data_IF_642961259174
#
_entry.id   IF_642961259174
#
_cell.length_a   1.000
_cell.length_b   1.000
_cell.length_c   1.000
_cell.angle_alpha   90.00
_cell.angle_beta   90.00
_cell.angle_gamma   90.00
#
_symmetry.space_group_name_H-M   'P 1'
#
loop_
_entity.id
_entity.type
_entity.pdbx_description
1 polymer ?
#
# COMPACT_ATOMS: atom_id res chain seq x y z
N UNK A 1 4.71 -11.69 -5.05
CA UNK A 1 3.85 -11.54 -6.00
C UNK A 1 3.58 -10.28 -5.95
N UNK A 2 2.97 -9.67 -7.25
CA UNK A 2 1.80 -10.29 -8.13
C UNK A 2 2.46 -10.49 -9.36
N UNK A 3 2.39 -11.74 -10.23
CA UNK A 3 2.78 -11.28 -11.57
C UNK A 3 1.02 -11.83 -12.01
N UNK A 4 1.15 -10.97 -13.56
CA UNK A 4 0.02 -11.94 -14.74
C UNK A 4 0.48 -12.11 -15.47
N UNK A 5 -0.17 -13.46 -16.56
CA UNK A 5 0.09 -13.32 -17.87
C UNK A 5 -1.27 -13.33 -18.28
N UNK A 6 -0.81 -12.41 -19.16
CA UNK A 6 -1.57 -11.85 -20.56
C UNK A 6 -1.89 -12.80 -21.40
N UNK A 7 -2.92 -14.08 -21.75
CA UNK A 7 -3.33 -14.65 -22.39
C UNK A 7 -3.37 -14.08 -24.00
N UNK A 8 -4.54 -13.02 -24.13
CA UNK A 8 -4.85 -12.06 -25.06
C UNK A 8 -3.44 -11.69 -25.68
N UNK A 9 -2.34 -11.57 -25.61
CA UNK A 9 -1.13 -10.84 -25.84
C UNK A 9 -0.13 -11.94 -25.79
N UNK A 10 -0.26 -12.59 -26.76
CA UNK A 10 1.25 -13.97 -26.75
C UNK A 10 1.73 -14.61 -25.46
N UNK A 11 0.78 -15.02 -24.64
CA UNK A 11 0.98 -15.14 -23.39
C UNK A 11 2.09 -14.32 -22.41
N UNK A 12 1.76 -13.04 -22.86
CA UNK A 12 3.23 -12.07 -22.34
C UNK A 12 2.76 -11.50 -20.71
N UNK A 13 3.99 -12.07 -20.02
CA UNK A 13 4.73 -12.50 -18.61
C UNK A 13 4.47 -10.58 -18.05
N UNK A 14 3.94 -10.36 -16.77
CA UNK A 14 4.05 -9.11 -16.72
C UNK A 14 4.03 -9.32 -14.62
N UNK A 15 5.51 -9.06 -14.45
CA UNK A 15 5.58 -8.65 -12.76
C UNK A 15 5.85 -7.44 -12.62
N UNK A 16 5.83 -7.19 -11.15
CA UNK A 16 5.88 -5.92 -10.47
C UNK A 16 4.25 -5.39 -10.26
N UNK A 17 4.00 -5.06 -8.79
CA UNK A 17 2.52 -4.75 -9.09
C UNK A 17 2.40 -3.09 -9.21
N UNK A 18 3.53 -2.01 -9.47
CA UNK A 18 3.31 -1.14 -10.35
C UNK A 18 3.00 -0.98 -11.72
N UNK A 19 4.18 -2.33 -12.58
CA UNK A 19 4.19 -2.37 -13.72
C UNK A 19 2.88 -2.93 -14.58
N UNK A 20 2.27 -3.77 -13.72
CA UNK A 20 1.07 -4.67 -13.72
C UNK A 20 -0.34 -3.44 -13.82
N UNK A 21 -0.02 -2.79 -13.05
CA UNK A 21 -1.01 -1.47 -13.33
C UNK A 21 -1.04 -0.71 -13.75
N UNK A 22 0.35 -0.29 -14.82
CA UNK A 22 0.80 0.64 -15.56
C UNK A 22 -0.20 0.17 -17.03
N UNK A 23 0.22 -1.37 -17.43
CA UNK A 23 0.04 -2.26 -18.30
C UNK A 23 -1.21 -2.35 -18.63
N UNK A 24 -2.40 -2.55 -17.50
CA UNK A 24 -3.26 -3.18 -17.33
C UNK A 24 -4.59 -1.82 -17.57
N UNK A 25 -3.69 -0.35 -17.30
CA UNK A 25 -4.07 1.28 -17.30
C UNK A 25 -3.97 1.47 -18.91
N UNK A 26 -2.90 0.76 -19.41
CA UNK A 26 -2.37 1.39 -20.93
C UNK A 26 -3.34 0.65 -22.15
N UNK A 27 -3.54 -0.81 -21.74
CA UNK A 27 -4.45 -1.98 -22.42
C UNK A 27 -5.43 -1.61 -22.83
N UNK A 28 -6.23 -0.94 -20.86
CA UNK A 28 -7.59 -1.11 -21.24
C UNK A 28 -8.16 0.47 -21.35
N UNK A 29 -6.99 1.36 -20.83
CA UNK A 29 -7.39 2.95 -21.42
C UNK A 29 -8.12 3.42 -20.25
N UNK A 30 -7.92 2.73 -18.57
CA UNK A 30 -8.58 3.64 -17.86
C UNK A 30 -7.38 3.98 -16.68
N UNK A 31 -7.90 4.25 -15.86
CA UNK A 31 -7.20 4.84 -14.22
C UNK A 31 -6.02 5.64 -14.56
N UNK A 32 -5.40 6.42 -16.01
CA UNK A 32 -4.08 6.84 -16.08
C UNK A 32 -4.70 8.08 -16.59
N UNK A 33 -4.26 9.51 -16.19
CA UNK A 33 -4.48 10.73 -16.46
C UNK A 33 -4.13 10.57 -18.66
N UNK A 34 -4.50 11.79 -19.01
CA UNK A 34 -4.24 11.59 -20.57
C UNK A 34 -3.24 12.76 -20.66
N UNK A 35 -2.16 12.97 -21.82
CA UNK A 35 -1.24 13.87 -22.25
C UNK A 35 0.01 13.82 -21.23
N UNK A 36 1.16 14.09 -21.75
CA UNK A 36 2.50 13.85 -21.65
C UNK A 36 3.22 14.23 -20.13
N UNK A 37 2.49 15.22 -19.69
CA UNK A 37 2.55 16.07 -18.41
C UNK A 37 2.17 15.09 -16.77
N UNK A 38 0.54 15.01 -17.84
CA UNK A 38 -0.04 13.73 -16.73
C UNK A 38 0.08 12.55 -16.31
N UNK A 39 1.20 11.80 -17.21
CA UNK A 39 1.45 10.86 -17.61
C UNK A 39 2.76 10.18 -16.44
N UNK A 40 3.72 11.54 -16.79
CA UNK A 40 5.07 11.60 -15.85
C UNK A 40 4.45 11.89 -14.49
N UNK A 41 3.37 12.54 -14.25
CA UNK A 41 3.24 12.89 -12.74
C UNK A 41 2.27 11.27 -12.40
N UNK A 42 2.19 10.96 -12.74
CA UNK A 42 1.33 9.07 -12.66
C UNK A 42 2.23 8.58 -11.98
N UNK A 43 3.55 8.86 -13.05
CA UNK A 43 4.56 7.48 -13.16
C UNK A 43 5.61 8.10 -11.54
N UNK A 44 5.51 9.52 -11.49
CA UNK A 44 6.40 10.08 -10.15
C UNK A 44 5.70 9.63 -8.95
N UNK A 45 4.64 10.04 -8.79
CA UNK A 45 3.75 9.21 -7.69
C UNK A 45 3.42 7.83 -7.31
N UNK A 46 3.31 7.12 -8.81
CA UNK A 46 3.61 5.21 -8.80
C UNK A 46 4.60 5.07 -7.85
N UNK A 47 6.20 5.47 -8.51
CA UNK A 47 7.69 5.41 -8.37
C UNK A 47 7.60 5.63 -6.78
N UNK A 48 7.25 6.92 -6.26
CA UNK A 48 6.87 7.08 -4.54
C UNK A 48 6.37 5.78 -3.79
N UNK A 49 5.59 5.45 -3.85
CA UNK A 49 4.82 4.54 -3.72
C UNK A 49 5.38 2.79 -3.73
N UNK A 50 5.71 2.53 -4.96
CA UNK A 50 7.03 1.50 -5.39
C UNK A 50 8.34 1.37 -4.54
N UNK A 51 8.86 3.05 -4.23
CA UNK A 51 10.20 3.18 -3.68
C UNK A 51 10.53 3.59 -1.95
N UNK A 52 9.24 4.57 -1.64
CA UNK A 52 8.80 4.67 -0.47
C UNK A 52 7.78 3.99 0.30
N UNK A 53 6.91 4.31 -0.10
CA UNK A 53 5.64 4.35 1.19
C UNK A 53 5.54 2.64 1.12
N UNK A 54 5.94 1.64 0.54
CA UNK A 54 5.10 0.17 0.40
C UNK A 54 6.58 -0.43 1.08
N UNK A 55 7.90 -0.34 0.66
CA UNK A 55 9.34 -0.82 1.20
C UNK A 55 9.49 -0.36 2.40
N UNK A 56 8.70 1.14 2.85
CA UNK A 56 9.31 1.59 4.11
C UNK A 56 8.34 1.05 5.49
N UNK A 57 6.96 0.94 5.01
CA UNK A 57 5.91 0.56 5.66
C UNK A 57 6.04 -1.43 6.04
N UNK A 58 6.28 -1.67 4.82
CA UNK A 58 7.09 -2.96 5.31
C UNK A 58 8.17 -3.54 6.18
N UNK A 59 9.18 -2.71 6.46
CA UNK A 59 9.95 -2.82 7.05
C UNK A 59 9.33 -2.69 8.33
N UNK A 60 8.71 -1.57 8.77
CA UNK A 60 7.80 -0.98 10.26
C UNK A 60 7.04 -2.37 10.61
N UNK A 61 6.73 -2.64 9.62
CA UNK A 61 5.94 -4.05 9.91
C UNK A 61 6.63 -5.12 10.47
N UNK A 62 7.69 -5.60 9.43
CA UNK A 62 8.32 -6.89 10.20
C UNK A 62 9.15 -6.24 11.41
N UNK A 63 10.13 -5.45 11.65
CA UNK A 63 10.39 -5.57 12.45
C UNK A 63 9.22 -5.53 13.98
N UNK A 64 8.33 -4.69 14.06
CA UNK A 64 7.47 -4.42 14.88
C UNK A 64 6.07 -5.66 15.17
N UNK A 65 6.16 -6.38 14.23
CA UNK A 65 4.68 -7.68 14.04
C UNK A 65 5.30 -9.03 13.82
N UNK A 66 6.87 -8.60 13.21
CA UNK A 66 7.68 -10.14 13.55
C UNK A 66 8.72 -10.38 13.91
N UNK A 67 9.52 -9.36 14.00
CA UNK A 67 11.05 -9.83 14.52
C UNK A 67 10.68 -9.85 16.35
N UNK A 68 9.86 -8.64 16.44
CA UNK A 68 9.88 -7.74 17.79
C UNK A 68 8.53 -9.66 18.87
N UNK A 69 7.72 -9.88 18.23
CA UNK A 69 7.25 -11.09 19.21
C UNK A 69 7.62 -12.49 19.10
N UNK A 70 9.33 -12.61 18.12
CA UNK A 70 10.05 -13.60 18.45
C UNK A 70 11.25 -13.09 19.01
N UNK A 71 11.05 -12.47 19.52
CA UNK A 71 12.20 -11.40 20.88
C UNK A 71 13.51 -11.24 20.18
N UNK A 72 13.36 -10.31 18.67
CA UNK A 72 14.47 -9.88 17.94
C UNK A 72 14.13 -8.48 18.12
N UNK A 73 13.42 -7.74 19.17
CA UNK A 73 13.36 -6.45 19.13
C UNK A 73 15.07 -4.82 18.94
N UNK A 74 14.74 -4.30 18.19
CA UNK A 74 15.67 -3.54 17.47
C UNK A 74 14.96 -2.33 17.40
N UNK A 75 15.39 -1.44 18.90
CA UNK A 75 14.88 0.14 18.76
C UNK A 75 15.40 1.11 18.04
N UNK A 76 16.67 0.67 17.65
CA UNK A 76 17.01 1.62 15.91
C UNK A 76 15.66 1.45 15.09
N UNK A 77 15.71 0.27 14.59
CA UNK A 77 15.55 -0.02 13.23
C UNK A 77 13.73 0.47 13.52
N UNK A 78 13.06 -0.15 14.72
CA UNK A 78 11.31 0.16 14.92
C UNK A 78 12.02 1.61 14.51
N UNK A 79 12.46 3.01 15.47
CA UNK A 79 12.11 4.39 15.26
C UNK A 79 12.25 4.53 13.68
N UNK A 80 13.29 4.09 13.02
CA UNK A 80 13.79 4.65 12.11
C UNK A 80 12.60 4.85 10.82
N UNK A 81 12.32 3.31 10.60
CA UNK A 81 11.30 2.47 10.16
C UNK A 81 9.38 3.48 10.20
N UNK A 82 9.30 3.31 11.05
CA UNK A 82 8.20 4.16 12.39
C UNK A 82 8.14 6.18 11.38
N UNK A 83 9.37 6.27 11.89
CA UNK A 83 9.45 7.85 11.76
C UNK A 83 9.18 8.12 9.99
N UNK A 84 10.22 7.14 9.45
CA UNK A 84 10.16 7.28 8.03
C UNK A 84 8.73 7.14 6.99
N UNK A 85 7.97 5.53 7.77
CA UNK A 85 6.28 5.52 7.52
C UNK A 85 5.77 6.73 7.24
N UNK A 86 5.66 7.26 8.96
CA UNK A 86 5.14 8.51 9.18
C UNK A 86 4.89 9.88 8.09
N UNK A 87 6.74 9.82 7.92
CA UNK A 87 7.04 11.12 7.35
C UNK A 87 5.97 11.01 5.70
N UNK A 88 6.62 10.02 5.43
CA UNK A 88 6.32 9.70 3.88
C UNK A 88 3.97 9.52 3.66
N UNK A 89 3.63 9.19 4.70
CA UNK A 89 2.00 9.50 5.28
C UNK A 89 1.80 11.27 5.04
N UNK A 90 3.04 11.81 5.62
CA UNK A 90 2.90 13.54 5.79
C UNK A 90 2.76 14.04 4.50
N UNK A 91 3.57 13.35 3.59
CA UNK A 91 3.95 14.27 2.19
C UNK A 91 2.68 13.51 1.32
N UNK A 92 1.84 12.43 1.68
CA UNK A 92 1.12 12.13 0.99
C UNK A 92 -0.33 12.92 1.77
N UNK A 93 -0.45 13.04 2.64
CA UNK A 93 -1.23 14.38 3.36
C UNK A 93 -1.13 15.50 2.54
N UNK A 94 0.17 15.99 2.55
CA UNK A 94 0.21 17.15 2.02
C UNK A 94 -0.36 17.35 0.38
N UNK A 95 -0.27 16.24 -0.29
CA UNK A 95 0.00 15.69 -2.02
C UNK A 95 -1.90 15.81 -2.05
N UNK A 96 -2.79 15.10 -1.17
CA UNK A 96 -3.93 15.16 -1.14
C UNK A 96 -4.49 16.73 -0.83
N UNK A 97 -4.12 17.49 -0.41
CA UNK A 97 -4.84 19.31 -0.10
C UNK A 97 -5.22 19.96 -1.13
N UNK A 98 -6.79 19.76 -0.87
CA UNK A 98 -7.81 20.15 -2.13
C UNK A 98 -8.16 19.11 -2.98
N UNK A 99 -7.77 17.84 -2.73
CA UNK A 99 -7.89 17.15 -4.14
C UNK A 99 -8.83 15.57 -3.61
N UNK A 100 -9.94 15.25 -4.47
CA UNK A 100 -10.08 14.20 -3.91
C UNK A 100 -9.42 12.69 -4.02
N UNK A 101 -8.55 12.73 -4.74
CA UNK A 101 -7.50 11.66 -5.39
C UNK A 101 -5.83 12.06 -5.01
N UNK A 102 -4.52 11.07 -5.59
CA UNK A 102 -3.22 11.41 -5.55
C UNK A 102 -3.03 12.45 -6.62
N UNK A 103 -3.35 12.71 -7.90
CA UNK A 103 -3.31 13.38 -8.81
C UNK A 103 -4.51 14.45 -9.17
N UNK A 104 -5.54 14.77 -8.67
CA UNK A 104 -6.49 15.40 -8.12
C UNK A 104 -8.18 14.68 -7.97
N UNK A 105 -9.12 14.83 -9.22
CA UNK A 105 -10.48 14.80 -8.93
C UNK A 105 -10.61 13.07 -9.49
N UNK A 106 -9.84 12.29 -9.93
CA UNK A 106 -9.83 11.20 -10.62
C UNK A 106 -9.08 10.11 -10.16
N UNK A 107 -9.52 9.23 -9.69
CA UNK A 107 -9.19 7.96 -9.10
C UNK A 107 -8.06 7.18 -10.21
N UNK A 108 -6.84 7.07 -9.98
CA UNK A 108 -5.64 6.44 -10.82
C UNK A 108 -5.54 5.12 -9.92
N UNK A 109 -4.33 4.48 -10.75
CA UNK A 109 -3.81 3.50 -10.58
C UNK A 109 -2.41 4.23 -9.33
N UNK A 110 -2.19 5.14 -9.22
CA UNK A 110 -1.68 5.87 -8.50
C UNK A 110 -2.17 5.78 -6.75
N UNK A 111 -3.34 5.90 -6.69
CA UNK A 111 -4.34 6.01 -5.69
C UNK A 111 -4.68 3.76 -5.43
N UNK A 112 -4.69 3.46 -6.37
CA UNK A 112 -4.59 1.74 -6.16
C UNK A 112 -3.20 0.95 -5.65
N UNK A 113 -2.20 1.89 -5.63
CA UNK A 113 -1.29 1.08 -5.85
C UNK A 113 -0.88 1.61 -4.46
N UNK A 114 -1.28 2.82 -3.66
CA UNK A 114 -0.74 3.71 -2.65
C UNK A 114 -1.95 3.21 -1.48
N UNK A 115 -3.22 3.12 -1.86
CA UNK A 115 -4.15 2.82 -0.51
C UNK A 115 -4.13 1.62 -0.21
N UNK A 116 -3.77 0.90 -0.15
CA UNK A 116 -3.20 -0.94 0.44
C UNK A 116 -2.47 -0.77 1.72
N UNK A 117 -1.39 0.01 0.94
CA UNK A 117 -0.23 0.08 2.16
C UNK A 117 -0.46 1.37 3.37
N UNK A 118 -0.71 2.16 2.68
CA UNK A 118 -0.83 3.49 3.77
C UNK A 118 -2.28 3.35 4.25
N UNK A 119 -3.43 2.57 3.93
CA UNK A 119 -4.64 2.24 5.03
C UNK A 119 -4.34 1.04 5.82
N UNK A 120 -3.23 0.32 5.62
CA UNK A 120 -2.69 -0.78 6.81
C UNK A 120 -1.89 0.46 7.86
N UNK A 121 -1.81 1.41 8.13
CA UNK A 121 -1.17 2.11 8.65
C UNK A 121 -0.76 1.61 10.30
N UNK A 122 -1.93 1.15 10.71
CA UNK A 122 -1.80 0.37 11.54
C UNK A 122 -1.36 -0.84 12.26
N UNK A 123 -0.96 -1.56 11.10
CA UNK A 123 0.06 -2.63 10.87
C UNK A 123 1.24 -2.30 11.06
N UNK A 124 1.84 -1.08 10.56
CA UNK A 124 2.74 -0.48 10.99
C UNK A 124 2.95 0.24 12.28
N UNK A 125 2.57 0.14 13.06
CA UNK A 125 2.09 0.98 14.20
C UNK A 125 2.69 2.29 13.66
N UNK A 126 2.18 3.27 12.97
CA UNK A 126 2.16 4.46 12.52
C UNK A 126 0.76 5.33 12.71
N UNK A 127 1.00 6.42 13.65
CA UNK A 127 -0.26 7.14 13.87
C UNK A 127 -0.46 7.74 12.19
N UNK A 128 -1.90 8.06 11.97
CA UNK A 128 -2.53 9.20 10.99
C UNK A 128 -3.08 10.01 11.80
N UNK A 129 -2.85 10.69 13.34
CA UNK A 129 -3.73 11.79 13.41
C UNK A 129 -3.21 12.96 12.90
N UNK A 130 -4.14 13.90 13.22
CA UNK A 130 -3.61 15.08 12.28
C UNK A 130 -3.80 15.27 10.53
N UNK A 131 -3.10 14.33 10.17
CA UNK A 131 -3.71 13.56 8.32
C UNK A 131 -4.83 13.92 7.80
N UNK A 132 -5.41 15.17 7.94
CA UNK A 132 -7.50 15.41 7.87
C UNK A 132 -7.12 14.49 6.40
N UNK A 133 -6.43 14.94 5.36
CA UNK A 133 -6.76 14.99 4.10
C UNK A 133 -6.86 13.58 3.57
N UNK A 134 -5.28 12.77 4.30
CA UNK A 134 -5.01 11.45 4.21
C UNK A 134 -6.50 10.61 4.78
N UNK A 135 -6.85 11.07 5.69
CA UNK A 135 -8.14 10.30 6.72
C UNK A 135 -8.90 10.31 5.39
N UNK A 136 -9.43 11.58 5.45
CA UNK A 136 -10.66 11.61 3.71
C UNK A 136 -10.24 11.06 2.77
N UNK A 137 -9.02 10.83 2.21
CA UNK A 137 -9.05 10.10 1.09
C UNK A 137 -9.46 8.75 1.67
N UNK A 138 -8.81 8.01 2.49
CA UNK A 138 -9.14 6.62 3.22
C UNK A 138 -10.95 6.23 2.81
N UNK A 139 -11.15 7.37 3.51
CA UNK A 139 -13.19 7.17 3.98
C UNK A 139 -13.60 7.00 2.11
N UNK A 140 -12.84 7.96 1.26
CA UNK A 140 -13.71 8.00 -0.27
C UNK A 140 -13.41 6.60 -0.63
N UNK A 141 -11.83 6.21 -0.88
CA UNK A 141 -11.67 4.51 -1.55
C UNK A 141 -12.35 3.68 -0.82
N UNK A 142 -12.28 3.61 0.94
CA UNK A 142 -12.97 2.72 1.26
C UNK A 142 -14.77 2.77 0.88
N UNK A 143 -15.16 4.09 0.53
CA UNK A 143 -16.49 3.60 0.35
C UNK A 143 -16.78 3.04 -1.08
N UNK A 144 -16.21 2.95 -2.47
CA UNK A 144 -15.89 2.68 -3.64
C UNK A 144 -16.31 1.04 -3.76
N UNK A 145 -17.54 0.47 -4.34
CA UNK A 145 -17.93 -0.96 -4.26
C UNK A 145 -16.27 -1.89 -5.23
N UNK A 146 -15.73 -1.09 -5.91
CA UNK A 146 -14.45 -1.66 -6.17
C UNK A 146 -13.84 -1.98 -5.37
N UNK A 147 -13.56 -1.48 -4.66
CA UNK A 147 -12.33 -1.30 -3.33
C UNK A 147 -13.03 -2.57 -2.52
N UNK A 148 -14.00 -2.92 -1.97
CA UNK A 148 -14.74 -3.35 -0.98
C UNK A 148 -14.61 -4.92 -1.86
N UNK A 149 -15.32 -5.04 -3.01
CA UNK A 149 -14.92 -6.43 -3.75
C UNK A 149 -13.25 -7.29 -3.73
N UNK A 150 -12.31 -6.07 -3.78
CA UNK A 150 -10.97 -6.41 -4.54
C UNK A 150 -10.05 -6.44 -2.77
N UNK A 151 -10.69 -6.36 -1.33
CA UNK A 151 -10.37 -6.31 -0.46
C UNK A 151 -11.13 -8.53 0.13
N UNK A 152 -11.79 -9.02 -1.14
CA UNK A 152 -12.15 -10.45 -0.51
C UNK A 152 -10.89 -11.32 -1.34
N UNK A 153 -10.14 -10.97 -2.25
CA UNK A 153 -10.05 -11.07 -3.11
C UNK A 153 -7.82 -11.42 -2.99
N UNK A 154 -7.70 -12.47 -3.09
CA UNK A 154 -8.20 -13.76 -3.53
C UNK A 154 -8.71 -14.41 -2.06
N UNK A 155 -8.34 -14.06 -1.25
CA UNK A 155 -9.20 -14.49 0.18
C UNK A 155 -9.01 -13.47 0.80
N UNK A 156 -10.01 -13.16 1.46
CA UNK A 156 -10.42 -11.92 2.59
C UNK A 156 -9.15 -11.64 3.94
N UNK A 157 -8.47 -11.01 3.85
CA UNK A 157 -7.83 -10.49 5.22
C UNK A 157 -7.79 -9.19 6.00
N UNK A 158 -8.99 -9.44 6.40
CA UNK A 158 -9.85 -8.33 7.33
C UNK A 158 -8.81 -7.76 8.50
N UNK A 159 -7.89 -8.38 9.17
CA UNK A 159 -7.10 -7.67 10.01
C UNK A 159 -6.24 -6.89 9.53
N UNK A 160 -5.76 -6.90 8.02
CA UNK A 160 -4.77 -6.09 7.57
C UNK A 160 -5.77 -4.77 6.81
N UNK A 161 -6.84 -4.65 7.19
CA UNK A 161 -8.07 -3.26 7.62
C UNK A 161 -8.06 -2.91 8.68
N UNK A 162 -8.19 -3.27 9.48
CA UNK A 162 -8.36 -2.97 11.41
C UNK A 162 -9.52 -3.58 11.28
N UNK A 163 -9.89 -4.54 11.03
CA UNK A 163 -11.45 -5.56 11.06
C UNK A 163 -11.16 -7.05 11.80
N UNK A 164 -12.06 -7.31 12.62
CA UNK A 164 -11.56 -8.85 13.04
C UNK A 164 -11.00 -8.92 14.10
N UNK A 165 -10.39 -10.14 14.66
CA UNK A 165 -9.05 -10.54 15.65
C UNK A 165 -7.97 -10.24 15.04
N UNK A 166 -7.41 -8.61 14.94
CA UNK A 166 -6.32 -8.12 14.98
C UNK A 166 -5.05 -9.09 15.31
N UNK A 167 -5.36 -8.93 16.78
CA UNK A 167 -4.56 -9.94 17.46
C UNK A 167 -3.88 -11.28 17.18
N UNK A 168 -5.14 -12.33 16.62
CA UNK A 168 -4.78 -13.28 16.54
C UNK A 168 -4.19 -13.76 15.18
N UNK A 169 -4.44 -12.51 14.26
CA UNK A 169 -3.76 -12.65 12.46
C UNK A 169 -2.41 -11.96 13.04
N UNK A 170 -2.32 -11.41 13.74
CA UNK A 170 -0.56 -10.77 14.02
C UNK A 170 0.26 -12.35 14.32
N UNK A 171 -0.93 -12.96 15.74
CA UNK A 171 0.10 -14.18 16.33
C UNK A 171 0.34 -15.15 15.32
N UNK A 172 -0.37 -15.31 14.38
CA UNK A 172 -0.40 -16.41 13.33
C UNK A 172 0.52 -16.04 12.26
N UNK A 173 0.31 -14.15 11.64
CA UNK A 173 1.55 -14.18 11.11
C UNK A 173 2.70 -14.36 11.55
N UNK A 174 3.25 -13.52 12.47
CA UNK A 174 4.74 -13.90 13.13
C UNK A 174 5.35 -15.20 13.16
N UNK A 175 4.36 -16.66 13.32
CA UNK A 175 4.55 -17.72 14.01
C UNK A 175 5.07 -18.44 11.94
N UNK A 176 4.53 -17.80 10.80
CA UNK A 176 4.90 -18.64 9.55
C UNK A 176 6.42 -17.86 9.62
N UNK A 177 6.78 -16.80 10.06
CA UNK A 177 8.24 -16.29 9.67
C UNK A 177 8.80 -16.80 10.58
N UNK A 178 8.93 -17.53 11.69
CA UNK A 178 9.94 -18.92 12.68
C UNK A 178 11.26 -18.74 12.29
N UNK A 179 11.12 -19.14 11.13
CA UNK A 179 12.26 -19.89 10.47
C UNK A 179 13.67 -18.87 9.68
N UNK A 180 12.57 -17.90 9.44
CA UNK A 180 13.19 -16.35 9.12
C UNK A 180 14.15 -15.69 9.99
N UNK A 181 14.14 -16.03 11.19
CA UNK A 181 14.09 -15.18 12.00
C UNK A 181 15.45 -15.78 13.06
N UNK A 182 15.70 -16.88 12.91
CA UNK A 182 16.73 -17.72 13.38
C UNK A 182 18.03 -17.41 12.58
N UNK A 183 18.61 -17.33 13.73
CA UNK A 183 20.66 -16.39 13.31
C UNK A 183 21.02 -18.08 12.67
#
# INVERSE_FOLDING_TARGET
IPTIVDRGNDDFVVFESGAILWYLAEKYQKFLPEGEKARSQALQWLMFQMSGIGPMMGQAMYFQRIAEPQGHRDEFAIKRYGSESRRLLEVLDQQLEGKSYILGNEFTIVDMATYPWARAYYWAKVSVDGLNNLQGWFERIDARPATQRALELPKPFPAFFGKGDVAAAEAANSARFQSDVKP
#
